data_IF_089396274404
#
_entry.id   IF_089396274404
#
_cell.length_a   1.000
_cell.length_b   1.000
_cell.length_c   1.000
_cell.angle_alpha   90.00
_cell.angle_beta   90.00
_cell.angle_gamma   90.00
#
_symmetry.space_group_name_H-M   'P 1'
#
loop_
_entity.id
_entity.type
_entity.pdbx_description
1 polymer ?
#
# COMPACT_ATOMS: atom_id res chain seq x y z
N UNK A 1 -8.39 -1.60 18.94
CA UNK A 1 -7.78 -0.47 18.20
C UNK A 1 -8.37 0.03 17.45
N UNK A 2 -8.28 1.79 17.80
CA UNK A 2 -9.03 2.22 16.49
C UNK A 2 -8.25 2.92 15.39
N UNK A 3 -7.74 2.00 14.57
CA UNK A 3 -7.19 2.98 13.45
C UNK A 3 -7.18 4.16 13.12
N UNK A 4 -6.22 4.73 13.64
CA UNK A 4 -6.50 5.95 13.30
C UNK A 4 -6.78 6.86 11.70
N UNK A 5 -7.73 7.30 11.29
CA UNK A 5 -8.39 7.56 9.56
C UNK A 5 -6.85 8.34 9.25
N UNK A 6 -6.59 9.18 9.75
CA UNK A 6 -5.58 9.83 9.72
C UNK A 6 -4.09 9.13 8.87
N UNK A 7 -3.75 8.25 9.41
CA UNK A 7 -2.47 7.31 8.24
C UNK A 7 -3.11 6.60 7.31
N UNK A 8 -4.45 6.17 7.20
CA UNK A 8 -5.15 5.94 5.61
C UNK A 8 -5.09 6.94 5.02
N UNK A 9 -5.42 8.21 5.00
CA UNK A 9 -5.57 9.55 4.70
C UNK A 9 -4.02 10.57 4.23
N UNK A 10 -3.40 9.70 5.03
CA UNK A 10 -1.60 10.49 5.20
C UNK A 10 -1.34 9.28 3.97
N UNK A 11 -1.05 8.28 3.54
CA UNK A 11 -0.79 7.43 2.19
C UNK A 11 -1.43 7.54 1.04
N UNK A 12 -2.81 7.87 1.36
CA UNK A 12 -3.96 8.50 -0.14
C UNK A 12 -3.23 9.30 -0.39
N UNK A 13 -2.96 10.56 0.62
CA UNK A 13 -2.37 12.01 0.51
C UNK A 13 -1.20 11.32 0.04
N UNK A 14 -0.03 10.61 -0.09
CA UNK A 14 1.29 10.28 -0.69
C UNK A 14 1.17 9.54 -1.76
N UNK A 15 0.47 8.69 -2.16
CA UNK A 15 -0.37 8.43 -3.51
C UNK A 15 -0.97 9.22 -4.39
N UNK A 16 -1.69 10.01 -3.74
CA UNK A 16 -2.24 10.95 -4.84
C UNK A 16 -0.91 12.39 -5.36
N UNK A 17 0.24 12.60 -4.11
CA UNK A 17 1.13 13.24 -4.58
C UNK A 17 1.86 12.54 -6.15
N UNK A 18 2.41 11.76 -5.66
CA UNK A 18 2.92 10.77 -6.74
C UNK A 18 2.05 10.55 -7.83
N UNK A 19 1.00 10.41 -7.72
CA UNK A 19 0.26 9.65 -9.38
C UNK A 19 -0.20 11.01 -9.99
N UNK A 20 -0.32 11.97 -9.86
CA UNK A 20 -1.05 13.34 -10.10
C UNK A 20 -1.12 12.77 -11.97
N UNK A 21 -2.14 13.47 -12.76
CA UNK A 21 -3.20 13.97 -11.89
C UNK A 21 -4.43 12.95 -11.39
N UNK A 22 -4.00 11.78 -11.46
CA UNK A 22 -4.89 10.61 -11.26
C UNK A 22 -5.11 10.58 -9.65
N UNK A 23 -6.21 10.46 -9.36
CA UNK A 23 -6.96 10.34 -7.57
C UNK A 23 -6.90 8.79 -7.46
N UNK A 24 -6.56 8.36 -6.11
CA UNK A 24 -6.67 7.44 -5.47
C UNK A 24 -7.98 6.72 -5.17
N UNK A 25 -8.14 5.90 -5.34
CA UNK A 25 -9.04 4.89 -4.50
C UNK A 25 -9.14 3.85 -2.95
N UNK A 26 -9.39 4.38 -1.92
CA UNK A 26 -9.52 3.41 -0.68
C UNK A 26 -10.10 2.41 -0.78
N UNK A 27 -9.69 0.96 -0.96
CA UNK A 27 -10.54 -0.13 -0.66
C UNK A 27 -10.43 -0.78 0.54
N UNK A 28 -11.27 -1.59 1.30
CA UNK A 28 -11.11 -2.55 2.57
C UNK A 28 -11.41 -3.88 1.98
N UNK A 29 -10.05 -4.99 2.31
CA UNK A 29 -10.54 -5.97 1.48
C UNK A 29 -10.11 -7.23 3.00
N UNK A 30 -11.13 -8.20 2.91
CA UNK A 30 -10.66 -9.24 3.73
C UNK A 30 -10.85 -9.60 5.17
N UNK A 31 -9.96 -10.61 5.58
CA UNK A 31 -9.77 -10.54 7.20
C UNK A 31 -8.33 -11.71 7.20
N UNK A 32 -7.31 -11.42 7.48
CA UNK A 32 -7.42 -9.84 8.15
C UNK A 32 -6.98 -8.60 7.46
N UNK A 33 -7.07 -7.47 7.61
CA UNK A 33 -7.74 -6.84 7.05
C UNK A 33 -6.39 -5.81 6.54
N UNK A 34 -6.97 -5.79 5.00
CA UNK A 34 -5.86 -5.27 4.14
C UNK A 34 -6.76 -4.00 3.13
N UNK A 35 -5.51 -2.66 3.49
CA UNK A 35 -6.24 -1.90 2.73
C UNK A 35 -5.25 -1.72 1.49
N UNK A 36 -6.30 -0.99 0.65
CA UNK A 36 -5.75 -1.19 -1.03
C UNK A 36 -5.83 0.09 -1.59
N UNK A 37 -5.21 0.63 -2.12
CA UNK A 37 -4.71 2.34 -2.39
C UNK A 37 -4.74 2.04 -4.31
N UNK A 38 -5.46 2.33 -4.89
CA UNK A 38 -5.56 2.24 -6.18
C UNK A 38 -5.40 3.43 -7.03
N UNK A 39 -4.51 3.67 -8.19
CA UNK A 39 -4.90 4.77 -8.66
C UNK A 39 -5.79 4.86 -10.25
N UNK A 40 -6.99 5.45 -10.19
CA UNK A 40 -7.57 5.88 -10.87
C UNK A 40 -7.18 6.36 -11.87
N UNK A 41 -6.56 5.46 -13.20
CA UNK A 41 -6.06 6.42 -14.23
C UNK A 41 -6.42 5.42 -15.16
N UNK A 42 -7.04 4.78 -15.55
CA UNK A 42 -7.42 3.55 -16.41
C UNK A 42 -7.09 1.82 -16.18
N UNK A 43 -7.20 1.05 -16.92
CA UNK A 43 -6.51 0.10 -16.77
C UNK A 43 -5.16 -0.25 -18.01
N UNK A 44 -4.06 -0.55 -17.37
CA UNK A 44 -4.17 -1.21 -15.72
C UNK A 44 -3.97 -0.26 -14.60
N UNK A 45 -4.51 -0.42 -13.42
CA UNK A 45 -4.25 0.83 -12.30
C UNK A 45 -3.78 0.26 -11.36
N UNK A 46 -2.18 0.90 -10.99
CA UNK A 46 -1.09 0.73 -10.03
C UNK A 46 -2.13 0.46 -8.64
N UNK A 47 -1.79 -0.18 -8.05
CA UNK A 47 -2.50 -0.78 -6.70
C UNK A 47 -1.21 -1.19 -5.22
N UNK A 48 -1.56 0.16 -4.45
CA UNK A 48 -0.80 -0.20 -3.19
C UNK A 48 -1.64 -1.11 -2.56
N UNK A 49 -1.21 -1.76 -1.61
CA UNK A 49 -1.82 -2.81 -0.09
C UNK A 49 -0.98 -2.78 0.59
N UNK A 50 -1.87 -2.41 2.14
CA UNK A 50 -1.33 -2.20 2.94
C UNK A 50 -1.65 -3.19 4.31
N UNK A 51 -1.31 -4.13 4.86
CA UNK A 51 -2.13 -5.06 6.18
C UNK A 51 -2.00 -3.86 7.25
N UNK A 52 -3.20 -4.37 8.06
CA UNK A 52 -3.67 -3.87 8.81
C UNK A 52 -2.18 -3.62 10.15
N UNK A 53 -1.68 -4.94 10.36
CA UNK A 53 -0.78 -5.26 10.61
C UNK A 53 0.86 -4.10 10.65
N UNK A 54 0.58 -3.46 9.54
CA UNK A 54 1.76 -2.32 9.74
C UNK A 54 1.25 -1.02 10.36
N UNK A 55 0.01 -0.80 9.88
CA UNK A 55 -0.64 0.65 10.34
C UNK A 55 -0.53 0.55 11.94
N UNK A 56 -0.79 -1.14 12.75
CA UNK A 56 -0.99 -1.10 14.06
C UNK A 56 0.49 -0.57 14.65
N UNK A 57 1.54 -1.62 14.02
CA UNK A 57 3.18 -0.85 14.49
C UNK A 57 3.87 0.09 13.80
N UNK A 58 3.32 0.70 12.94
CA UNK A 58 4.15 1.56 12.05
C UNK A 58 3.51 2.97 12.21
N UNK A 59 4.10 4.42 12.41
CA UNK A 59 2.93 5.31 11.91
C UNK A 59 3.29 5.76 10.83
N UNK A 60 2.90 6.69 10.37
CA UNK A 60 2.07 7.23 9.01
C UNK A 60 3.79 7.29 8.07
N UNK A 61 4.44 8.41 9.21
CA UNK A 61 5.79 8.86 8.83
C UNK A 61 6.82 7.82 8.18
N UNK A 62 6.41 6.71 8.82
CA UNK A 62 7.97 5.77 9.01
C UNK A 62 7.20 4.68 7.67
N UNK A 63 6.06 4.68 7.21
CA UNK A 63 5.60 3.81 6.13
C UNK A 63 5.64 4.56 5.01
N UNK A 64 5.34 6.13 5.15
CA UNK A 64 6.34 6.62 3.83
C UNK A 64 7.83 6.84 3.84
N UNK A 65 8.39 7.08 4.70
CA UNK A 65 9.83 6.71 4.40
C UNK A 65 10.39 5.30 4.00
N UNK A 66 9.62 4.16 4.25
CA UNK A 66 9.67 2.85 3.42
C UNK A 66 9.48 3.14 1.94
N UNK A 67 8.06 3.39 2.12
CA UNK A 67 7.90 3.42 0.82
C UNK A 67 8.62 4.18 -0.06
N UNK A 68 9.33 5.36 0.21
CA UNK A 68 10.45 6.25 -0.30
C UNK A 68 11.48 5.78 -0.74
N UNK A 69 12.19 5.09 0.27
CA UNK A 69 13.24 4.38 0.56
C UNK A 69 13.63 2.95 -0.44
N UNK A 70 12.01 2.44 -0.60
CA UNK A 70 11.84 1.55 -1.18
C UNK A 70 11.58 1.55 -2.95
N UNK A 71 11.57 2.94 -3.14
CA UNK A 71 10.72 3.69 -4.86
C UNK A 71 9.33 3.18 -5.18
N UNK A 72 8.47 2.67 -4.54
CA UNK A 72 7.46 2.07 -4.67
C UNK A 72 6.91 2.79 -5.48
N UNK A 73 6.74 3.48 -5.70
CA UNK A 73 6.06 4.42 -6.67
C UNK A 73 6.46 4.03 -8.11
N UNK A 74 8.08 4.25 -8.10
CA UNK A 74 8.50 4.08 -9.21
C UNK A 74 8.72 2.79 -9.83
N UNK A 75 8.70 1.80 -9.00
CA UNK A 75 7.91 0.23 -9.03
C UNK A 75 6.26 0.04 -9.62
N UNK A 76 5.62 0.78 -9.42
CA UNK A 76 4.05 1.03 -9.09
C UNK A 76 3.85 1.37 -10.84
N UNK A 77 5.04 2.50 -10.92
CA UNK A 77 4.72 3.21 -12.14
C UNK A 77 5.38 2.80 -13.81
N UNK A 78 6.15 1.59 -13.46
CA UNK A 78 6.88 0.51 -14.01
C UNK A 78 6.00 -0.41 -14.56
N UNK A 79 5.55 -1.34 -13.56
CA UNK A 79 4.70 -2.71 -13.99
C UNK A 79 3.39 -2.03 -12.76
N UNK A 80 2.03 -1.36 -13.59
CA UNK A 80 1.24 -1.24 -12.87
C UNK A 80 0.05 -2.25 -13.01
N UNK A 81 0.78 -3.66 -13.34
CA UNK A 81 0.00 -4.67 -13.31
C UNK A 81 0.50 -5.59 -11.96
N UNK A 82 1.63 -5.12 -11.42
CA UNK A 82 1.78 -6.11 -10.27
C UNK A 82 1.01 -4.98 -8.70
N UNK A 83 0.65 -5.68 -8.47
CA UNK A 83 -0.11 -4.79 -7.20
C UNK A 83 0.96 -5.44 -5.87
N UNK A 84 1.52 -4.29 -5.16
CA UNK A 84 2.43 -4.73 -4.26
C UNK A 84 1.30 -4.24 -2.77
N UNK A 85 2.09 -5.31 -2.01
CA UNK A 85 1.65 -5.35 -0.45
C UNK A 85 2.76 -5.42 0.41
N UNK A 86 2.43 -4.03 1.25
CA UNK A 86 2.99 -3.62 2.42
C UNK A 86 2.86 -4.69 3.54
N UNK A 87 4.15 -5.38 3.89
CA UNK A 87 3.78 -6.45 5.34
C UNK A 87 4.43 -6.34 6.08
N UNK A 88 4.88 -6.55 7.42
CA UNK A 88 5.71 -6.54 8.40
C UNK A 88 6.24 -8.01 9.08
N UNK A 89 6.92 -8.60 8.82
CA UNK A 89 7.72 -9.67 9.15
C UNK A 89 8.62 -9.10 10.21
N UNK A 90 8.93 -9.52 11.36
CA UNK A 90 10.02 -9.18 12.69
C UNK A 90 10.57 -7.74 12.78
N UNK A 91 9.35 -7.11 12.93
CA UNK A 91 9.47 -5.30 13.23
C UNK A 91 10.03 -5.01 11.69
N UNK A 92 9.78 -4.74 10.14
CA UNK A 92 10.34 -4.68 9.08
C UNK A 92 9.62 -4.17 8.22
N UNK A 93 8.78 -2.97 7.70
CA UNK A 93 8.07 -3.29 6.42
C UNK A 93 8.67 -3.67 5.12
N UNK A 94 8.54 -4.67 4.63
CA UNK A 94 8.49 -4.73 3.16
C UNK A 94 7.51 -5.05 2.27
N UNK A 95 8.08 -4.93 1.22
CA UNK A 95 6.80 -4.44 -0.25
C UNK A 95 7.32 -6.09 -0.82
N UNK A 96 6.29 -6.80 -1.00
CA UNK A 96 6.11 -7.90 -1.74
C UNK A 96 4.95 -7.75 -2.95
N UNK A 97 5.06 -8.52 -4.22
CA UNK A 97 4.07 -9.08 -5.02
C UNK A 97 3.26 -9.38 -4.41
N UNK A 98 1.90 -8.65 -4.24
CA UNK A 98 0.80 -9.43 -3.55
C UNK A 98 -0.05 -11.31 -4.24
N UNK A 99 0.27 -11.01 -5.76
CA UNK A 99 0.29 -12.86 -6.42
C UNK A 99 1.06 -13.47 -4.84
N UNK A 100 2.12 -13.02 -4.73
CA UNK A 100 2.94 -13.92 -4.03
C UNK A 100 3.07 -14.43 -2.39
N UNK A 101 1.95 -13.67 -1.88
CA UNK A 101 1.55 -13.86 -0.56
C UNK A 101 0.14 -14.31 -0.49
N UNK A 102 -0.35 -14.35 -1.69
CA UNK A 102 -1.76 -15.24 -1.57
C UNK A 102 -2.07 -16.91 -1.57
N UNK A 103 -0.37 -16.83 -2.07
CA UNK A 103 -0.02 -18.61 -2.10
C UNK A 103 0.75 -18.91 -0.88
N UNK A 104 1.05 -18.28 -0.05
CA UNK A 104 1.91 -18.22 0.96
C UNK A 104 0.53 -18.61 2.48
N UNK A 105 -0.43 -18.31 2.06
CA UNK A 105 -1.57 -18.61 3.50
C UNK A 105 -2.29 -19.43 2.66
N UNK A 106 -2.26 -20.73 1.29
CA UNK A 106 -2.88 -22.08 1.31
C UNK A 106 -1.80 -22.60 1.65
#
# INVERSE_FOLDING_TARGET
>A
MMMPHQSLDGIRAWMNDEFKPAKTRLQEEGTPEVYSFQVEQGAPSPTLCISQEVFDHHPVDEIIAALDHDHVAAKLRGDPMTHLLAVEPQGRIIFVPRRSWRRSQS
#
